data_IF_039688910814
#
_entry.id   IF_039688910814
#
_cell.length_a   1.000
_cell.length_b   1.000
_cell.length_c   1.000
_cell.angle_alpha   90.00
_cell.angle_beta   90.00
_cell.angle_gamma   90.00
#
_symmetry.space_group_name_H-M   'P 1'
#
loop_
_entity.id
_entity.type
_entity.pdbx_description
1 polymer ?
#
# COMPACT_ATOMS: atom_id res chain seq x y z
N UNK A 1 38.30 33.92 -27.89
CA UNK A 1 36.94 34.53 -26.35
C UNK A 1 36.51 33.65 -26.50
N UNK A 2 36.43 32.54 -25.57
CA UNK A 2 35.07 31.65 -25.82
C UNK A 2 34.53 32.12 -24.43
N UNK A 3 33.25 32.40 -24.58
CA UNK A 3 32.32 32.47 -23.31
C UNK A 3 32.39 31.18 -22.27
N UNK A 4 32.44 30.93 -21.80
CA UNK A 4 31.44 29.53 -20.95
C UNK A 4 30.57 30.15 -20.22
N UNK A 5 29.59 28.82 -20.07
CA UNK A 5 28.48 29.48 -19.71
C UNK A 5 28.78 28.50 -18.45
N UNK A 6 29.10 29.06 -17.30
CA UNK A 6 29.38 28.17 -16.46
C UNK A 6 27.87 28.01 -15.20
N UNK A 7 26.76 28.59 -16.25
CA UNK A 7 25.25 28.50 -15.48
C UNK A 7 24.20 27.65 -16.06
N UNK A 8 24.98 26.59 -16.92
CA UNK A 8 24.46 25.59 -17.60
C UNK A 8 24.12 24.31 -16.51
N UNK A 9 23.01 24.17 -16.27
CA UNK A 9 22.26 23.19 -15.40
C UNK A 9 22.50 21.74 -16.15
N UNK A 10 22.69 20.49 -15.17
CA UNK A 10 23.33 19.79 -16.04
C UNK A 10 22.15 18.78 -17.02
N UNK A 11 21.08 19.09 -16.92
CA UNK A 11 19.53 18.68 -17.80
C UNK A 11 19.92 19.77 -19.14
N UNK A 12 20.56 20.43 -19.08
CA UNK A 12 20.78 21.07 -20.55
C UNK A 12 21.83 20.36 -21.49
N UNK A 13 22.84 19.43 -21.03
CA UNK A 13 23.70 19.78 -21.86
C UNK A 13 23.61 18.35 -22.46
N UNK A 14 22.51 17.43 -22.66
CA UNK A 14 22.14 16.51 -23.08
C UNK A 14 20.64 16.06 -23.16
N UNK A 15 19.83 16.82 -23.87
CA UNK A 15 18.34 16.88 -24.06
C UNK A 15 18.60 15.87 -25.28
N UNK A 16 17.68 14.20 -25.34
CA UNK A 16 17.60 13.86 -26.74
C UNK A 16 17.04 14.90 -27.31
N UNK A 17 17.33 14.66 -28.60
CA UNK A 17 16.66 14.96 -29.76
C UNK A 17 15.06 14.16 -29.49
N UNK A 18 14.20 15.34 -29.25
CA UNK A 18 12.61 14.74 -29.55
C UNK A 18 12.61 14.01 -30.91
N UNK A 19 12.40 12.84 -30.78
CA UNK A 19 12.23 11.97 -31.93
C UNK A 19 10.46 12.82 -31.95
N UNK A 20 9.93 12.64 -33.01
CA UNK A 20 8.20 13.14 -32.89
C UNK A 20 7.77 11.55 -32.92
N UNK A 21 7.42 11.62 -31.59
CA UNK A 21 6.66 10.90 -30.82
C UNK A 21 5.12 10.62 -31.35
N UNK A 22 4.65 9.92 -32.42
CA UNK A 22 3.70 9.48 -32.81
C UNK A 22 2.42 9.35 -31.74
N UNK A 23 2.92 9.10 -30.44
CA UNK A 23 2.08 9.20 -29.43
C UNK A 23 1.59 10.77 -28.76
N UNK A 24 2.15 11.11 -29.03
CA UNK A 24 1.66 12.86 -28.42
C UNK A 24 0.62 13.54 -28.98
N UNK A 25 -0.11 12.91 -29.99
CA UNK A 25 -1.17 13.20 -30.62
C UNK A 25 -2.77 13.10 -29.86
N UNK A 26 -3.63 13.00 -30.43
CA UNK A 26 -4.94 12.51 -29.58
C UNK A 26 -4.91 10.99 -30.00
N UNK A 27 -5.38 9.95 -29.44
CA UNK A 27 -5.74 8.44 -29.59
C UNK A 27 -6.30 8.48 -30.61
N UNK A 28 -6.23 7.41 -31.18
CA UNK A 28 -7.04 7.07 -32.26
C UNK A 28 -8.16 5.94 -31.64
N UNK A 29 -9.72 5.87 -31.69
CA UNK A 29 -10.60 5.39 -31.17
C UNK A 29 -10.01 3.91 -31.20
N UNK A 30 -9.41 3.16 -31.76
CA UNK A 30 -8.88 1.72 -31.67
C UNK A 30 -7.82 1.74 -30.67
N UNK A 31 -7.18 2.73 -30.37
CA UNK A 31 -6.48 2.49 -29.16
C UNK A 31 -6.37 3.25 -27.95
N UNK A 32 -7.75 3.49 -27.82
CA UNK A 32 -8.56 4.16 -26.82
C UNK A 32 -9.60 3.18 -25.88
N UNK A 33 -9.86 2.85 -24.70
CA UNK A 33 -10.69 1.67 -24.20
C UNK A 33 -12.25 2.37 -23.94
N UNK A 34 -12.01 3.93 -24.64
CA UNK A 34 -13.67 3.97 -24.42
C UNK A 34 -14.44 4.19 -25.56
N UNK A 35 -14.97 3.60 -25.82
CA UNK A 35 -16.08 3.20 -27.42
C UNK A 35 -17.19 4.43 -27.50
N UNK A 36 -16.76 5.69 -27.46
CA UNK A 36 -17.55 7.07 -27.91
C UNK A 36 -17.79 6.54 -29.25
N UNK A 37 -18.85 7.00 -29.48
CA UNK A 37 -19.05 7.44 -31.33
C UNK A 37 -19.14 8.40 -32.12
N UNK A 38 -18.04 9.45 -30.81
CA UNK A 38 -17.85 10.79 -31.61
C UNK A 38 -16.36 10.69 -31.84
N UNK A 39 -16.49 11.63 -33.21
CA UNK A 39 -14.62 11.51 -33.55
C UNK A 39 -13.55 12.52 -32.31
N UNK A 40 -12.62 11.77 -31.57
CA UNK A 40 -12.03 12.30 -30.90
C UNK A 40 -11.17 13.65 -31.23
N UNK A 41 -10.83 14.09 -32.50
CA UNK A 41 -10.37 15.07 -33.42
C UNK A 41 -11.65 16.41 -33.47
N UNK A 42 -12.91 15.95 -33.37
CA UNK A 42 -14.07 17.03 -33.24
C UNK A 42 -14.37 17.21 -31.64
N UNK A 43 -14.39 16.53 -30.66
CA UNK A 43 -14.32 16.97 -29.28
C UNK A 43 -12.81 18.06 -28.83
N UNK A 44 -13.64 19.56 -29.19
CA UNK A 44 -12.71 19.96 -28.02
C UNK A 44 -12.26 20.24 -26.64
N UNK A 45 -10.71 20.46 -26.14
CA UNK A 45 -10.03 20.17 -24.78
C UNK A 45 -11.28 21.92 -24.13
N UNK A 46 -12.28 21.08 -23.42
CA UNK A 46 -12.83 22.25 -22.63
C UNK A 46 -12.28 22.74 -21.17
N UNK A 47 -11.23 23.74 -21.05
CA UNK A 47 -10.09 24.10 -19.88
C UNK A 47 -10.77 24.23 -18.67
N UNK A 48 -11.10 23.87 -17.35
CA UNK A 48 -11.65 24.04 -16.16
C UNK A 48 -11.97 25.33 -15.96
N UNK A 49 -13.31 26.03 -15.92
CA UNK A 49 -13.83 27.50 -15.92
C UNK A 49 -13.24 27.75 -14.38
N UNK A 50 -12.51 27.51 -13.46
CA UNK A 50 -12.07 27.80 -12.75
C UNK A 50 -10.15 27.24 -12.45
N UNK A 51 -9.65 28.04 -11.56
CA UNK A 51 -8.10 27.85 -11.57
C UNK A 51 -8.09 26.55 -10.25
N UNK A 52 -7.57 25.16 -10.76
CA UNK A 52 -8.10 24.00 -9.27
C UNK A 52 -6.50 24.42 -8.26
N UNK A 53 -7.06 23.84 -7.14
CA UNK A 53 -6.13 23.86 -6.49
C UNK A 53 -5.09 25.18 -5.43
N UNK A 54 -5.38 26.07 -5.94
CA UNK A 54 -4.81 27.45 -5.93
C UNK A 54 -5.43 27.84 -4.08
N UNK A 55 -6.27 27.16 -4.08
CA UNK A 55 -6.75 27.81 -2.33
C UNK A 55 -6.33 26.48 -1.33
N UNK A 56 -5.60 25.93 -1.91
CA UNK A 56 -4.73 24.00 -1.52
C UNK A 56 -3.67 25.13 -1.00
N UNK A 57 -3.16 24.32 0.28
CA UNK A 57 -1.94 24.66 1.14
C UNK A 57 -1.00 23.85 0.49
N UNK A 58 0.32 24.88 0.13
CA UNK A 58 1.51 24.28 -0.68
C UNK A 58 1.85 24.95 -1.88
N UNK A 59 1.34 25.78 -2.39
CA UNK A 59 1.23 26.56 -3.20
C UNK A 59 2.19 27.68 -2.94
N UNK A 60 2.76 28.37 -2.34
CA UNK A 60 3.50 29.10 -1.35
C UNK A 60 4.90 28.49 -0.81
N UNK A 61 6.19 28.69 -1.16
CA UNK A 61 7.36 28.57 -0.51
C UNK A 61 7.03 28.13 1.42
N UNK A 62 6.60 28.97 1.53
CA UNK A 62 5.78 28.72 3.34
C UNK A 62 5.24 28.06 3.65
N UNK A 63 4.54 27.67 2.61
CA UNK A 63 3.29 26.43 3.22
C UNK A 63 3.67 25.22 2.69
N UNK A 64 5.41 25.18 1.94
CA UNK A 64 5.98 23.97 1.82
C UNK A 64 6.86 23.46 2.44
N UNK A 65 7.16 24.28 3.22
CA UNK A 65 8.10 24.14 4.69
C UNK A 65 7.35 23.61 5.80
N UNK A 66 6.32 24.52 5.96
CA UNK A 66 5.64 24.71 7.46
C UNK A 66 4.74 22.54 6.72
N UNK A 67 4.37 22.76 5.87
CA UNK A 67 3.82 22.22 5.27
C UNK A 67 2.03 22.18 5.77
N UNK A 68 1.14 20.77 5.71
CA UNK A 68 -0.01 20.96 6.46
C UNK A 68 0.15 19.84 7.30
N UNK A 69 -1.15 20.35 8.57
CA UNK A 69 -1.29 19.63 9.99
C UNK A 69 -1.57 18.38 9.60
N UNK A 70 -1.60 17.25 10.77
CA UNK A 70 -1.96 16.15 10.44
C UNK A 70 -3.73 16.32 10.58
N UNK A 71 -4.56 17.43 11.78
CA UNK A 71 -5.61 17.15 11.50
C UNK A 71 -6.35 17.89 10.55
N UNK A 72 -5.62 18.94 9.23
CA UNK A 72 -6.28 19.05 8.13
C UNK A 72 -6.46 18.35 7.48
N UNK A 73 -5.32 17.24 6.87
CA UNK A 73 -5.40 16.36 6.49
C UNK A 73 -6.72 15.22 7.06
N UNK A 74 -7.08 15.10 7.52
CA UNK A 74 -7.26 14.42 8.42
C UNK A 74 -9.21 14.60 7.60
N UNK A 75 -9.31 16.27 7.61
CA UNK A 75 -10.64 17.03 7.35
C UNK A 75 -10.84 16.59 6.39
N UNK A 76 -9.69 16.86 5.24
CA UNK A 76 -9.61 16.74 3.54
C UNK A 76 -10.14 14.99 3.27
N UNK A 77 -9.86 13.91 4.30
CA UNK A 77 -10.26 12.61 3.42
C UNK A 77 -11.49 12.28 3.63
N UNK A 78 -11.88 11.73 2.54
CA UNK A 78 -13.39 11.12 2.29
C UNK A 78 -13.32 9.60 2.13
N UNK A 79 -13.91 8.91 2.77
CA UNK A 79 -14.03 7.59 2.37
C UNK A 79 -14.22 6.73 0.90
N UNK A 80 -13.06 5.97 1.11
CA UNK A 80 -12.96 5.25 -0.70
C UNK A 80 -14.52 4.38 -0.87
N UNK A 81 -14.98 5.17 -1.70
CA UNK A 81 -16.61 4.07 -2.18
C UNK A 81 -16.41 2.99 -3.26
N UNK A 82 -15.33 3.07 -3.63
CA UNK A 82 -14.91 1.78 -4.79
C UNK A 82 -14.32 0.75 -3.84
N UNK A 83 -13.55 0.52 -2.65
CA UNK A 83 -13.66 -0.27 -1.92
C UNK A 83 -15.18 -0.63 -0.97
N UNK A 84 -15.62 0.24 -0.54
CA UNK A 84 -17.18 -0.16 0.11
C UNK A 84 -17.88 -0.82 -1.14
N UNK A 85 -18.14 -0.91 -2.34
CA UNK A 85 -18.84 -1.15 -3.53
C UNK A 85 -18.44 -2.22 -3.54
N UNK A 86 -17.25 -2.94 -3.73
CA UNK A 86 -16.00 -3.75 -3.92
C UNK A 86 -16.31 -4.94 -2.95
N UNK A 87 -16.49 -4.34 -2.08
CA UNK A 87 -16.38 -5.67 -0.35
C UNK A 87 -18.36 -5.75 -0.19
N UNK A 88 -19.50 -4.92 -0.57
CA UNK A 88 -20.83 -5.05 -0.32
C UNK A 88 -21.00 -6.27 -0.24
N UNK A 89 -20.68 -7.03 -1.41
CA UNK A 89 -21.28 -7.93 -1.61
C UNK A 89 -20.64 -9.50 -1.11
N UNK A 90 -19.26 -9.03 -0.85
CA UNK A 90 -18.42 -9.96 -0.07
C UNK A 90 -18.52 -9.95 1.88
N UNK A 91 -18.61 -8.21 2.29
CA UNK A 91 -18.85 -8.55 3.39
C UNK A 91 -20.47 -9.36 3.99
N UNK A 92 -19.84 -9.47 5.12
CA UNK A 92 -21.18 -10.62 6.13
C UNK A 92 -21.70 -9.55 6.85
N UNK A 93 -21.19 -8.61 7.41
CA UNK A 93 -21.54 -7.36 7.71
C UNK A 93 -20.87 -7.46 9.44
N UNK A 94 -20.18 -8.51 9.70
CA UNK A 94 -19.93 -8.80 10.77
C UNK A 94 -18.59 -8.25 10.95
N UNK A 95 -18.14 -7.94 11.89
CA UNK A 95 -16.88 -6.83 12.39
C UNK A 95 -16.06 -5.86 11.62
N UNK A 96 -17.41 -5.68 10.68
CA UNK A 96 -17.17 -4.22 9.81
C UNK A 96 -17.39 -2.69 10.26
N UNK A 97 -17.63 -2.82 11.64
CA UNK A 97 -18.34 -1.51 12.29
C UNK A 97 -17.05 -0.73 12.88
N UNK A 98 -17.27 0.65 12.31
CA UNK A 98 -15.96 1.18 12.49
C UNK A 98 -15.60 1.36 14.11
N UNK A 99 -14.57 1.05 14.63
CA UNK A 99 -14.27 1.49 16.55
C UNK A 99 -15.17 0.14 16.86
N UNK A 100 -15.62 -0.77 16.24
CA UNK A 100 -16.11 -2.11 16.48
C UNK A 100 -14.78 -2.98 17.62
N UNK A 101 -15.04 -4.17 18.02
CA UNK A 101 -14.67 -5.54 18.13
C UNK A 101 -13.95 -5.98 17.36
N UNK A 102 -13.88 -5.66 16.05
CA UNK A 102 -13.73 -5.98 14.68
C UNK A 102 -14.66 -7.72 14.39
N UNK A 103 -13.88 -8.93 13.49
CA UNK A 103 -14.19 -10.13 13.14
C UNK A 103 -13.96 -10.96 14.43
N UNK A 104 -15.18 -11.55 14.48
CA UNK A 104 -14.68 -12.66 15.73
C UNK A 104 -13.98 -13.53 15.33
N UNK A 105 -12.92 -14.23 16.36
CA UNK A 105 -11.85 -14.83 16.29
C UNK A 105 -12.29 -15.99 16.57
N UNK A 106 -12.13 -17.42 15.92
CA UNK A 106 -12.40 -18.46 16.29
C UNK A 106 -11.29 -18.67 17.01
N UNK A 107 -11.36 -19.97 18.15
CA UNK A 107 -10.37 -20.83 18.65
C UNK A 107 -9.30 -20.96 18.19
N UNK A 108 -9.36 -21.36 16.89
CA UNK A 108 -8.24 -21.51 15.71
C UNK A 108 -7.02 -20.97 16.00
N UNK A 109 -7.56 -19.22 16.29
CA UNK A 109 -6.15 -18.52 15.87
C UNK A 109 -5.75 -17.89 17.61
N UNK A 110 -4.65 -18.02 17.49
CA UNK A 110 -4.08 -17.54 18.48
C UNK A 110 -3.71 -16.28 18.43
N UNK A 111 -3.38 -15.10 19.68
CA UNK A 111 -3.65 -13.58 19.49
C UNK A 111 -1.96 -13.60 19.97
N UNK A 112 -1.31 -14.54 20.93
CA UNK A 112 0.51 -14.82 21.34
C UNK A 112 0.89 -14.77 19.64
N UNK A 113 2.57 -14.72 19.31
CA UNK A 113 3.25 -14.93 18.33
C UNK A 113 4.25 -16.32 18.50
N UNK A 114 4.48 -17.06 17.84
CA UNK A 114 5.10 -18.72 18.10
C UNK A 114 6.62 -18.09 17.95
N UNK A 115 7.59 -18.31 18.89
CA UNK A 115 9.07 -18.08 18.89
C UNK A 115 9.80 -19.24 18.16
N UNK A 116 10.96 -19.38 18.13
CA UNK A 116 11.38 -20.51 17.43
C UNK A 116 11.22 -21.85 17.71
N UNK A 117 11.20 -22.62 16.99
CA UNK A 117 10.64 -24.15 17.63
C UNK A 117 11.99 -24.85 17.41
N UNK A 118 11.84 -26.02 18.69
CA UNK A 118 13.50 -26.49 18.50
C UNK A 118 12.68 -27.57 18.62
N UNK A 119 13.36 -28.77 17.54
CA UNK A 119 13.02 -30.56 18.21
C UNK A 119 13.51 -30.88 19.13
N UNK A 120 13.15 -32.04 19.83
CA UNK A 120 13.61 -32.45 20.78
C UNK A 120 14.90 -33.10 20.96
N UNK A 121 15.75 -33.47 19.86
CA UNK A 121 16.96 -33.38 19.39
C UNK A 121 17.85 -32.62 19.16
N UNK A 122 17.50 -31.29 18.96
CA UNK A 122 17.93 -30.05 18.27
C UNK A 122 18.59 -30.46 17.03
N UNK A 123 18.03 -31.05 16.33
CA UNK A 123 18.75 -31.37 14.68
C UNK A 123 20.01 -31.39 14.81
N UNK A 124 20.24 -32.27 15.72
CA UNK A 124 22.29 -32.62 15.94
C UNK A 124 22.09 -33.95 16.20
N UNK A 125 21.24 -34.60 17.13
CA UNK A 125 21.04 -35.90 17.66
C UNK A 125 20.39 -36.65 16.86
N UNK A 126 20.45 -38.00 17.06
CA UNK A 126 19.92 -39.22 16.22
C UNK A 126 18.09 -38.66 16.79
N UNK A 127 17.41 -38.51 16.23
CA UNK A 127 15.79 -38.42 16.01
C UNK A 127 15.25 -40.11 16.68
N UNK A 128 14.81 -39.80 17.70
CA UNK A 128 14.08 -41.24 18.56
C UNK A 128 12.65 -40.85 18.96
N UNK A 129 12.36 -39.72 18.51
CA UNK A 129 10.75 -38.89 18.10
C UNK A 129 10.24 -39.53 16.75
N UNK A 130 9.04 -40.24 16.74
CA UNK A 130 8.18 -40.92 15.67
C UNK A 130 7.37 -39.55 14.81
N UNK A 131 6.96 -38.70 16.26
CA UNK A 131 6.16 -37.81 15.76
C UNK A 131 6.28 -36.14 15.39
N UNK A 132 6.44 -35.30 13.97
CA UNK A 132 6.48 -34.15 14.31
C UNK A 132 6.27 -33.00 15.49
N UNK A 133 7.02 -33.08 16.43
CA UNK A 133 6.80 -31.82 17.55
C UNK A 133 8.30 -31.53 17.74
N UNK A 134 7.73 -30.00 18.18
CA UNK A 134 9.11 -29.24 18.57
C UNK A 134 8.58 -28.19 20.05
N UNK A 135 9.48 -27.80 20.76
CA UNK A 135 9.37 -26.58 21.88
C UNK A 135 9.54 -25.15 21.05
N UNK A 136 8.57 -24.66 21.58
CA UNK A 136 9.08 -23.06 21.62
C UNK A 136 9.60 -22.62 22.63
N UNK A 137 10.61 -22.12 22.01
CA UNK A 137 12.11 -21.77 22.85
C UNK A 137 12.09 -19.56 23.23
N UNK A 138 10.94 -19.39 22.16
CA UNK A 138 11.02 -17.89 22.58
C UNK A 138 11.54 -17.15 21.38
N UNK A 139 11.54 -15.46 21.40
CA UNK A 139 11.65 -14.87 20.40
C UNK A 139 12.75 -14.72 19.90
N UNK A 140 13.47 -15.08 19.03
CA UNK A 140 14.76 -14.62 18.24
C UNK A 140 15.05 -13.61 18.41
N UNK A 141 14.52 -12.52 18.89
CA UNK A 141 14.62 -11.17 18.83
C UNK A 141 14.17 -10.55 17.53
N UNK A 142 14.78 -9.36 17.14
CA UNK A 142 13.29 -8.61 15.76
C UNK A 142 14.46 -9.53 14.52
N UNK A 143 14.85 -10.62 14.34
CA UNK A 143 15.71 -11.14 13.47
C UNK A 143 15.10 -12.37 12.76
N UNK A 144 13.58 -12.51 12.95
CA UNK A 144 12.95 -13.40 12.87
C UNK A 144 12.52 -12.88 11.07
N UNK A 145 11.94 -14.39 10.69
CA UNK A 145 11.66 -14.55 9.11
C UNK A 145 10.01 -13.86 9.27
N UNK A 146 9.80 -13.42 7.75
CA UNK A 146 8.08 -13.17 7.72
C UNK A 146 7.71 -14.43 7.73
N UNK A 147 7.74 -15.68 7.64
CA UNK A 147 7.28 -17.01 7.79
C UNK A 147 7.18 -17.02 9.06
N UNK A 148 8.48 -16.82 9.90
CA UNK A 148 8.24 -17.18 11.57
C UNK A 148 7.29 -16.29 12.60
N UNK A 149 7.50 -14.71 11.40
CA UNK A 149 6.01 -13.91 12.24
C UNK A 149 5.11 -14.15 11.81
N UNK A 150 4.20 -14.60 11.10
CA UNK A 150 3.28 -15.34 10.33
C UNK A 150 2.82 -16.48 11.59
N UNK A 151 3.23 -17.39 12.19
CA UNK A 151 3.14 -18.58 13.41
C UNK A 151 2.58 -17.78 14.49
N UNK A 152 1.53 -17.96 15.33
CA UNK A 152 0.27 -18.16 16.34
C UNK A 152 0.45 -19.48 17.13
N UNK A 153 0.68 -19.18 18.73
CA UNK A 153 0.01 -20.23 19.06
C UNK A 153 -0.84 -20.35 19.74
N UNK A 154 -2.02 -21.11 19.66
CA UNK A 154 -3.34 -21.42 19.90
C UNK A 154 -3.55 -22.45 21.25
N UNK A 155 -4.58 -21.52 22.35
CA UNK A 155 -4.43 -22.32 23.40
C UNK A 155 -5.15 -23.72 23.30
N UNK A 156 -4.47 -24.87 24.22
CA UNK A 156 -5.59 -26.12 24.05
C UNK A 156 -6.71 -25.70 25.04
N UNK A 157 -7.89 -26.14 24.76
CA UNK A 157 -9.23 -25.95 25.26
C UNK A 157 -9.29 -26.34 26.96
N UNK A 158 -8.02 -26.36 27.68
CA UNK A 158 -7.70 -26.65 28.88
C UNK A 158 -7.05 -25.58 29.64
N UNK A 159 -6.58 -24.87 28.62
CA UNK A 159 -5.52 -24.29 29.35
C UNK A 159 -6.60 -22.34 29.48
N UNK A 160 -7.32 -22.69 28.45
CA UNK A 160 -8.47 -21.49 28.87
C UNK A 160 -8.92 -20.74 30.15
N UNK A 161 -8.26 -20.04 30.42
CA UNK A 161 -8.37 -19.52 32.16
C UNK A 161 -9.82 -18.83 31.80
N UNK A 162 -10.80 -19.33 32.67
CA UNK A 162 -12.35 -18.25 32.68
C UNK A 162 -12.22 -16.79 33.36
#
# INVERSE_FOLDING_TARGET
>A
MATENENSMGDEVYQPVAEDREDTGILDPEDTLSDREADPYDEGWSPPERPLAVDHIGTTAREQRERESLDQRLNEELPDTTQAAETADLSNGIGDLPGGDGEPIDDQVGRDRSGRLVAPDEGVRTDDEKDVVARDVGIAGAAASAEEAAMHTVPDEADETY
#
